data_IF_022169399511
#
_entry.id   IF_022169399511
#
_cell.length_a   1.000
_cell.length_b   1.000
_cell.length_c   1.000
_cell.angle_alpha   90.00
_cell.angle_beta   90.00
_cell.angle_gamma   90.00
#
_symmetry.space_group_name_H-M   'P 1'
#
loop_
_entity.id
_entity.type
_entity.pdbx_description
1 polymer ?
#
# COMPACT_ATOMS: atom_id res chain seq x y z
N UNK A 1 10.90 -4.90 -7.49
CA UNK A 1 9.85 -4.09 -8.13
C UNK A 1 8.76 -5.43 -8.79
N UNK A 2 7.40 -5.33 -8.40
CA UNK A 2 6.55 -6.07 -9.41
C UNK A 2 6.40 -5.50 -10.53
N UNK A 3 6.41 -6.07 -11.64
CA UNK A 3 5.13 -5.38 -12.77
C UNK A 3 3.83 -6.27 -12.58
N UNK A 4 3.37 -5.38 -13.19
CA UNK A 4 1.47 -5.58 -13.68
C UNK A 4 1.14 -5.59 -14.71
N UNK A 5 0.40 -6.34 -15.33
CA UNK A 5 -0.31 -6.70 -16.43
C UNK A 5 -1.08 -5.31 -16.96
N UNK A 6 -0.83 -4.55 -17.94
CA UNK A 6 -1.73 -3.73 -18.41
C UNK A 6 -3.19 -3.80 -19.25
N UNK A 7 -3.94 -3.85 -19.66
CA UNK A 7 -5.18 -4.01 -20.66
C UNK A 7 -4.66 -2.77 -21.68
N UNK A 8 -4.82 -3.26 -22.60
CA UNK A 8 -4.09 -2.51 -23.86
C UNK A 8 -5.14 -1.26 -24.45
N UNK A 9 -6.33 -1.48 -24.19
CA UNK A 9 -7.19 -0.22 -24.38
C UNK A 9 -7.91 0.80 -23.57
N UNK A 10 -7.60 0.08 -21.89
CA UNK A 10 -7.79 0.79 -20.74
C UNK A 10 -6.88 1.34 -19.94
N UNK A 11 -5.56 0.71 -20.18
CA UNK A 11 -4.32 1.06 -19.61
C UNK A 11 -4.61 0.51 -18.27
N UNK A 12 -5.73 -0.11 -17.71
CA UNK A 12 -5.65 -0.22 -16.57
C UNK A 12 -5.35 -1.44 -16.14
N UNK A 13 -4.78 -1.67 -14.80
CA UNK A 13 -4.16 -3.35 -14.01
C UNK A 13 -5.24 -4.14 -14.26
N UNK A 14 -4.72 -5.39 -15.01
CA UNK A 14 -5.63 -6.70 -14.75
C UNK A 14 -5.25 -7.29 -14.02
N UNK A 15 -6.08 -8.05 -13.40
CA UNK A 15 -6.10 -9.10 -12.23
C UNK A 15 -6.96 -10.77 -12.69
N UNK A 16 -6.22 -11.58 -12.69
CA UNK A 16 -6.41 -13.23 -13.50
C UNK A 16 -5.59 -13.42 -14.78
N UNK A 17 -6.08 -15.00 -14.90
CA UNK A 17 -5.85 -15.61 -16.13
C UNK A 17 -6.82 -16.05 -16.46
N UNK A 18 -6.84 -16.00 -18.14
CA UNK A 18 -6.24 -16.42 -18.89
C UNK A 18 -5.62 -14.60 -19.26
N UNK A 19 -4.37 -14.55 -19.74
CA UNK A 19 -4.29 -13.10 -20.26
C UNK A 19 -4.10 -13.26 -21.74
N UNK A 20 -4.73 -12.27 -22.10
CA UNK A 20 -4.91 -12.00 -23.68
C UNK A 20 -3.44 -11.48 -24.07
N UNK A 21 -3.56 -11.93 -25.80
CA UNK A 21 -1.77 -12.32 -26.21
C UNK A 21 -1.18 -10.51 -26.33
N UNK A 22 -2.05 -9.58 -25.96
CA UNK A 22 -1.11 -8.54 -26.40
C UNK A 22 -1.56 -7.41 -24.79
N UNK A 23 -1.20 -7.93 -23.65
CA UNK A 23 -1.17 -7.25 -22.69
C UNK A 23 0.58 -6.44 -22.39
N UNK A 24 0.52 -5.18 -22.26
CA UNK A 24 1.57 -4.00 -21.86
C UNK A 24 1.90 -4.74 -20.54
N UNK A 25 3.29 -4.51 -20.17
CA UNK A 25 3.70 -4.57 -18.64
C UNK A 25 4.27 -3.30 -18.22
N UNK A 26 3.67 -3.02 -17.44
CA UNK A 26 4.19 -1.64 -16.79
C UNK A 26 4.25 -1.66 -14.93
N UNK A 27 5.08 -0.92 -14.07
CA UNK A 27 5.66 -1.08 -12.89
C UNK A 27 4.49 0.14 -12.61
N UNK A 28 3.94 -0.17 -11.80
CA UNK A 28 2.76 0.07 -10.94
C UNK A 28 3.09 0.78 -9.68
N UNK A 29 3.77 2.37 -8.91
CA UNK A 29 3.46 2.33 -7.76
C UNK A 29 2.82 2.06 -6.59
N UNK A 30 2.86 0.94 -5.67
CA UNK A 30 1.98 0.56 -4.65
C UNK A 30 2.34 1.26 -3.14
N UNK A 31 1.09 1.16 -2.11
CA UNK A 31 1.17 1.99 -1.23
C UNK A 31 1.39 0.63 -0.21
N UNK A 32 2.43 0.88 0.73
CA UNK A 32 2.65 -0.08 1.74
C UNK A 32 2.08 0.62 2.95
N UNK A 33 1.44 0.29 3.96
CA UNK A 33 1.23 1.05 5.64
C UNK A 33 2.63 -0.07 6.25
N UNK A 34 3.91 1.18 6.32
CA UNK A 34 4.39 0.43 7.86
C UNK A 34 4.55 0.30 8.70
N UNK A 35 3.07 0.35 9.03
CA UNK A 35 2.59 -0.03 10.89
C UNK A 35 1.71 -1.42 10.68
N UNK A 36 1.30 -1.85 9.25
CA UNK A 36 0.52 -2.79 8.91
C UNK A 36 1.60 -3.73 8.19
N UNK A 37 2.16 -4.39 8.18
CA UNK A 37 3.27 -4.80 7.33
C UNK A 37 2.78 -6.15 6.76
N UNK A 38 1.35 -6.72 6.49
CA UNK A 38 0.73 -7.64 6.20
C UNK A 38 -0.29 -6.78 4.92
N UNK A 39 -0.28 -5.30 4.78
CA UNK A 39 -0.93 -5.33 3.94
C UNK A 39 -0.27 -4.17 2.61
N UNK A 40 -0.54 -4.52 1.31
CA UNK A 40 0.02 -4.19 0.15
C UNK A 40 -1.24 -3.74 -0.86
N UNK A 41 -1.46 -2.46 -1.23
CA UNK A 41 -2.63 -2.17 -2.09
C UNK A 41 -1.92 -2.09 -3.30
N UNK A 42 -2.50 -2.34 -4.18
CA UNK A 42 -2.58 -1.85 -6.09
C UNK A 42 -2.50 -1.08 -6.40
N UNK A 43 -2.70 -0.45 -7.09
CA UNK A 43 -3.43 0.97 -8.16
C UNK A 43 -4.30 -0.15 -8.62
N UNK A 44 -5.60 0.54 -9.16
CA UNK A 44 -6.34 0.08 -10.22
C UNK A 44 -8.01 0.18 -9.48
N UNK A 45 -9.02 0.11 -10.89
CA UNK A 45 -10.81 0.40 -9.80
C UNK A 45 -10.65 -0.95 -8.60
N UNK A 46 -11.19 -0.33 -7.86
CA UNK A 46 -11.59 -1.00 -6.53
C UNK A 46 -10.33 -2.10 -5.89
N UNK A 47 -9.41 -1.20 -6.03
CA UNK A 47 -7.73 -2.15 -5.84
C UNK A 47 -7.18 -0.37 -5.05
N UNK A 48 -7.99 0.57 -4.89
CA UNK A 48 -7.00 1.84 -5.30
C UNK A 48 -6.92 2.39 -3.89
N UNK A 49 -6.24 3.67 -3.77
CA UNK A 49 -5.87 4.07 -2.81
C UNK A 49 -7.17 4.62 -1.82
N UNK A 50 -8.57 4.39 -2.19
CA UNK A 50 -9.22 4.42 -1.45
C UNK A 50 -9.50 3.63 -0.40
N UNK A 51 -9.45 2.22 -0.52
CA UNK A 51 -8.91 1.37 0.47
C UNK A 51 -7.87 1.06 1.07
N UNK A 52 -6.90 2.27 0.82
CA UNK A 52 -5.77 2.74 1.60
C UNK A 52 -6.24 3.58 3.11
N UNK A 53 -7.28 4.57 2.31
CA UNK A 53 -7.64 5.74 2.95
C UNK A 53 -9.13 4.85 4.19
N UNK A 54 -9.44 4.04 4.01
CA UNK A 54 -10.39 3.52 4.41
C UNK A 54 -9.66 2.35 6.23
N UNK A 55 -8.39 1.94 4.94
CA UNK A 55 -7.33 1.16 5.98
C UNK A 55 -7.11 2.18 7.75
N UNK A 56 -6.74 3.35 6.80
CA UNK A 56 -6.53 4.55 8.10
C UNK A 56 -7.60 4.47 8.92
N UNK A 57 -8.49 4.49 8.66
CA UNK A 57 -9.68 4.97 9.55
C UNK A 57 -9.74 3.56 10.50
N UNK A 58 -9.17 2.39 10.34
CA UNK A 58 -9.09 1.45 10.94
C UNK A 58 -8.89 1.35 12.39
N UNK A 59 -9.58 0.57 13.46
CA UNK A 59 -8.82 0.77 15.05
C UNK A 59 -7.98 0.30 15.29
N UNK A 60 -7.67 -1.14 14.43
CA UNK A 60 -6.41 -1.91 14.36
C UNK A 60 -5.14 -0.63 13.59
N UNK A 61 -5.30 0.01 12.67
CA UNK A 61 -4.22 0.47 12.25
C UNK A 61 -4.05 1.71 13.00
N UNK A 62 -4.86 2.47 14.08
CA UNK A 62 -4.89 3.59 14.93
C UNK A 62 -4.03 2.84 15.85
N UNK A 63 -4.07 1.59 16.58
CA UNK A 63 -3.54 1.48 17.82
C UNK A 63 -2.05 0.90 17.27
N UNK A 64 -1.97 0.59 16.50
CA UNK A 64 -0.36 0.29 15.91
C UNK A 64 0.39 1.86 15.68
N UNK A 65 -0.32 2.72 15.36
CA UNK A 65 0.19 3.99 14.91
C UNK A 65 0.20 4.52 16.45
N UNK A 66 -0.34 4.97 17.42
CA UNK A 66 0.01 5.05 19.08
C UNK A 66 0.91 3.96 19.59
N UNK A 67 0.79 2.72 19.38
CA UNK A 67 2.04 2.16 19.62
C UNK A 67 3.54 2.60 19.28
N UNK A 68 3.50 2.59 18.18
CA UNK A 68 4.94 3.43 17.44
C UNK A 68 5.11 4.85 18.11
N UNK A 69 4.21 5.43 18.19
CA UNK A 69 4.45 6.79 18.29
C UNK A 69 5.18 6.88 20.18
N UNK A 70 4.25 6.43 20.92
CA UNK A 70 4.69 6.09 22.25
C UNK A 70 6.21 4.96 22.21
N UNK A 71 6.41 4.49 21.82
CA UNK A 71 7.99 3.35 21.89
C UNK A 71 8.71 4.98 20.74
N UNK A 72 8.36 6.01 20.23
CA UNK A 72 10.09 6.48 19.43
C UNK A 72 9.33 8.07 20.60
N UNK A 73 8.59 8.40 21.64
CA UNK A 73 8.98 9.03 22.75
C UNK A 73 9.83 8.57 24.02
N UNK A 74 9.81 7.26 24.09
CA UNK A 74 10.45 7.04 24.80
C UNK A 74 12.38 6.94 24.70
N UNK A 75 12.46 6.92 22.82
CA UNK A 75 13.92 7.07 22.44
C UNK A 75 14.06 8.25 21.99
N UNK A 76 13.92 9.22 22.43
CA UNK A 76 14.46 10.74 22.38
C UNK A 76 15.50 10.56 23.90
N UNK A 77 16.48 10.33 23.43
CA UNK A 77 17.93 10.82 24.20
C UNK A 77 17.52 12.29 25.05
N UNK A 78 17.68 12.72 26.26
CA UNK A 78 17.50 13.91 26.52
C UNK A 78 19.58 13.89 26.69
N UNK A 79 19.83 14.99 25.42
CA UNK A 79 20.62 15.22 25.04
C UNK A 79 20.41 17.12 25.89
N UNK A 80 20.55 16.67 27.22
CA UNK A 80 20.76 17.82 28.08
C UNK A 80 22.34 18.32 27.75
N UNK A 81 22.54 19.31 27.48
CA UNK A 81 23.84 20.39 27.48
C UNK A 81 24.08 21.69 26.98
#
# INVERSE_FOLDING_TARGET
>A
MKYSYLDPKTELPMQGQPLPNNVKNAWLPRIRCLDCTTKLYTPGPDMTAQKFEAHLKFSGHREKVRARLNAAADVVPSTSS
#
